data_IF_911599581987
#
_entry.id   IF_911599581987
#
_cell.length_a   1.000
_cell.length_b   1.000
_cell.length_c   1.000
_cell.angle_alpha   90.00
_cell.angle_beta   90.00
_cell.angle_gamma   90.00
#
_symmetry.space_group_name_H-M   'P 1'
#
loop_
_entity.id
_entity.type
_entity.pdbx_description
1 polymer ?
#
# COMPACT_ATOMS: atom_id res chain seq x y z
N UNK A 1 14.32 -1.55 9.90
CA UNK A 1 14.54 -0.06 9.36
C UNK A 1 13.37 -0.11 8.40
N UNK A 2 12.55 1.29 7.87
CA UNK A 2 11.10 1.59 7.67
C UNK A 2 11.12 0.95 6.19
N UNK A 3 10.51 0.51 5.13
CA UNK A 3 9.53 0.92 4.65
C UNK A 3 8.68 1.94 4.59
N UNK A 4 8.37 2.86 4.08
CA UNK A 4 7.13 3.61 4.23
C UNK A 4 6.31 3.73 3.08
N UNK A 5 5.34 3.56 3.36
CA UNK A 5 4.08 3.63 2.01
C UNK A 5 3.42 4.75 1.80
N UNK A 6 3.25 5.11 0.51
CA UNK A 6 2.87 6.48 0.27
C UNK A 6 1.60 6.31 -0.94
N UNK A 7 0.64 7.44 -0.89
CA UNK A 7 -0.44 7.36 -1.72
C UNK A 7 0.16 8.82 -2.64
N UNK A 8 0.07 8.95 -4.18
CA UNK A 8 -0.10 9.62 -4.76
C UNK A 8 -1.29 9.80 -5.31
N UNK A 9 -1.98 10.82 -4.83
CA UNK A 9 -3.63 10.82 -5.33
C UNK A 9 -3.15 11.61 -6.65
N UNK A 10 -3.89 11.05 -8.08
CA UNK A 10 -3.84 12.15 -9.01
C UNK A 10 -5.07 12.30 -9.55
N UNK A 11 -6.28 12.14 -8.51
CA UNK A 11 -7.86 12.54 -8.67
C UNK A 11 -8.09 13.90 -8.44
N UNK A 12 -9.29 14.18 -8.56
CA UNK A 12 -9.34 15.53 -8.71
C UNK A 12 -10.00 16.32 -7.04
N UNK A 13 -10.30 15.13 -6.05
CA UNK A 13 -10.74 15.11 -4.55
C UNK A 13 -9.46 14.24 -3.94
N UNK A 14 -9.61 14.67 -2.60
CA UNK A 14 -8.63 14.03 -1.96
C UNK A 14 -9.12 12.31 -1.42
N UNK A 15 -8.24 11.18 -1.33
CA UNK A 15 -8.60 10.45 -1.20
C UNK A 15 -8.25 9.76 0.53
N UNK A 16 -9.27 9.06 0.79
CA UNK A 16 -8.78 9.16 2.59
C UNK A 16 -8.46 7.86 2.48
N UNK A 17 -7.08 7.42 3.33
CA UNK A 17 -6.83 6.07 3.33
C UNK A 17 -7.09 5.48 5.30
N UNK A 18 -7.43 4.58 4.98
CA UNK A 18 -7.31 3.57 5.90
C UNK A 18 -6.56 2.24 5.89
N UNK A 19 -5.32 2.16 6.59
CA UNK A 19 -4.56 0.93 7.34
C UNK A 19 -4.78 0.36 8.02
N UNK A 20 -4.63 -1.17 8.49
CA UNK A 20 -4.44 -2.10 9.19
C UNK A 20 -3.67 -3.33 8.88
N UNK A 21 -3.12 -3.92 9.37
CA UNK A 21 -2.31 -5.12 9.60
C UNK A 21 -2.90 -6.66 9.99
N UNK A 22 -2.50 -7.62 9.28
CA UNK A 22 -2.74 -8.97 10.10
C UNK A 22 -1.71 -9.75 9.64
N UNK A 23 -1.79 -10.40 9.95
CA UNK A 23 -1.92 -10.87 11.73
C UNK A 23 -1.63 -9.46 12.73
N UNK A 24 -2.09 -9.33 14.00
CA UNK A 24 -1.66 -8.30 14.78
C UNK A 24 0.06 -7.94 14.78
N UNK A 25 -0.08 -7.07 14.56
CA UNK A 25 1.45 -6.41 14.83
C UNK A 25 1.63 -5.44 16.32
N UNK A 26 2.41 -5.35 16.27
CA UNK A 26 2.96 -4.18 17.59
C UNK A 26 2.71 -3.24 16.69
N UNK A 27 2.51 -1.89 17.27
CA UNK A 27 2.72 -0.50 17.04
C UNK A 27 4.60 -0.06 17.14
N UNK A 28 4.86 -0.97 17.74
CA UNK A 28 6.54 -0.86 17.73
C UNK A 28 6.69 -0.82 16.69
N UNK A 29 6.53 -2.02 15.60
CA UNK A 29 7.04 -2.33 14.52
C UNK A 29 6.10 -1.78 12.82
N UNK A 30 5.43 -1.35 13.37
CA UNK A 30 5.15 -0.15 12.44
C UNK A 30 4.13 0.97 12.90
N UNK A 31 3.94 1.90 11.76
CA UNK A 31 2.74 3.13 12.14
C UNK A 31 1.48 2.13 12.27
N UNK A 32 0.98 2.46 13.71
CA UNK A 32 -0.62 2.13 13.58
C UNK A 32 -1.37 3.32 13.44
N UNK A 33 -1.79 3.82 12.15
CA UNK A 33 -2.33 5.06 12.37
C UNK A 33 -3.70 5.30 12.88
N UNK A 34 -4.16 6.25 13.74
CA UNK A 34 -5.34 6.07 14.98
C UNK A 34 -6.76 6.51 13.89
N UNK A 35 -6.17 7.33 12.74
CA UNK A 35 -7.14 8.09 11.80
C UNK A 35 -6.94 7.63 10.66
N UNK A 36 -7.87 7.74 9.64
CA UNK A 36 -7.47 7.64 8.51
C UNK A 36 -6.83 8.83 7.98
N UNK A 37 -6.29 8.25 6.97
CA UNK A 37 -4.85 9.42 6.38
C UNK A 37 -5.90 10.22 5.66
N UNK A 38 -5.37 11.21 4.97
CA UNK A 38 -5.97 12.18 3.76
C UNK A 38 -5.02 12.43 2.89
N UNK A 39 -5.38 11.73 1.12
CA UNK A 39 -3.99 11.90 0.55
C UNK A 39 -4.80 13.23 -0.47
N UNK A 40 -4.69 14.48 -0.63
CA UNK A 40 -4.99 15.35 -1.61
C UNK A 40 -4.52 15.15 -2.71
N UNK A 41 -5.33 16.06 -3.65
CA UNK A 41 -4.57 15.70 -5.04
C UNK A 41 -3.03 16.38 -5.26
N UNK A 42 -2.49 15.62 -5.56
CA UNK A 42 -0.53 15.91 -6.40
C UNK A 42 0.11 15.06 -5.47
N UNK A 43 0.89 15.98 -4.29
CA UNK A 43 1.92 15.41 -4.07
C UNK A 43 1.85 13.84 -3.24
N UNK A 44 2.64 12.83 -3.02
CA UNK A 44 2.89 11.90 -2.44
C UNK A 44 2.75 11.79 -0.91
N UNK A 45 1.49 11.39 -0.67
CA UNK A 45 1.90 10.88 1.05
C UNK A 45 1.77 9.98 2.05
N UNK A 46 2.44 9.99 3.07
CA UNK A 46 2.90 9.03 4.33
C UNK A 46 1.84 8.50 4.20
N UNK A 47 0.85 7.00 4.15
CA UNK A 47 0.36 6.54 5.08
C UNK A 47 0.52 5.53 6.26
N UNK A 48 1.53 5.31 6.25
CA UNK A 48 1.64 4.02 6.98
C UNK A 48 4.23 4.15 6.73
N UNK A 49 4.32 3.51 7.65
CA UNK A 49 5.59 2.36 7.59
C UNK A 49 5.81 1.37 8.39
N UNK A 50 6.74 0.43 7.97
CA UNK A 50 7.01 -0.75 8.91
C UNK A 50 8.10 -0.99 8.69
N UNK A 51 8.67 -1.90 10.41
CA UNK A 51 9.97 -2.22 10.06
C UNK A 51 9.99 -3.65 9.16
N UNK A 52 11.57 -3.73 8.57
CA UNK A 52 11.66 -4.82 7.86
C UNK A 52 12.82 -5.73 8.56
N UNK A 53 13.57 -5.30 9.58
CA UNK A 53 14.88 -6.05 10.07
C UNK A 53 14.14 -6.57 11.63
N UNK A 54 13.07 -5.78 12.29
CA UNK A 54 12.97 -6.32 13.70
C UNK A 54 11.52 -7.03 13.69
N UNK A 55 11.04 -7.53 14.64
CA UNK A 55 9.78 -7.64 14.68
C UNK A 55 8.85 -8.95 13.59
N UNK A 56 9.34 -8.45 12.55
CA UNK A 56 9.09 -9.57 11.33
C UNK A 56 10.23 -10.29 11.17
N UNK A 57 9.95 -11.65 11.41
CA UNK A 57 11.56 -13.15 11.50
C UNK A 57 10.69 -14.23 11.06
N UNK A 58 11.95 -14.90 10.56
CA UNK A 58 11.87 -16.16 10.80
C UNK A 58 10.31 -16.54 10.04
N UNK A 59 10.02 -16.58 8.29
CA UNK A 59 9.04 -16.82 7.65
C UNK A 59 7.52 -16.64 8.21
N UNK A 60 7.36 -15.82 9.48
CA UNK A 60 6.28 -15.11 9.36
C UNK A 60 5.83 -14.48 8.42
N UNK A 61 4.52 -14.13 7.89
CA UNK A 61 3.95 -12.96 6.99
C UNK A 61 2.78 -12.41 7.68
N UNK A 62 3.25 -11.00 7.26
CA UNK A 62 2.06 -10.05 7.86
C UNK A 62 2.00 -9.36 6.25
N UNK A 63 0.55 -9.07 6.15
CA UNK A 63 -0.14 -8.45 5.25
C UNK A 63 -0.87 -6.65 5.91
N UNK A 64 -0.43 -5.80 5.65
CA UNK A 64 -0.59 -4.19 5.48
C UNK A 64 -1.33 -4.13 4.65
N UNK A 65 -2.77 -3.53 4.87
CA UNK A 65 -3.79 -3.22 4.06
C UNK A 65 -4.19 -1.90 4.00
N UNK A 66 -4.00 -1.17 2.75
CA UNK A 66 -4.39 0.24 2.95
C UNK A 66 -5.69 0.63 1.95
N UNK A 67 -6.87 0.55 2.49
CA UNK A 67 -8.25 1.10 2.12
C UNK A 67 -8.41 2.09 1.49
N UNK A 68 -9.00 2.45 0.23
CA UNK A 68 -9.79 3.62 0.42
C UNK A 68 -10.66 3.37 -0.86
N UNK A 69 -11.33 4.35 -1.80
CA UNK A 69 -12.35 4.60 -2.31
C UNK A 69 -11.96 5.71 -3.37
N UNK A 70 -12.34 4.87 -4.56
CA UNK A 70 -11.88 5.29 -6.18
C UNK A 70 -12.81 5.39 -6.85
N UNK A 71 -13.39 6.36 -7.47
CA UNK A 71 -14.59 6.79 -8.63
C UNK A 71 -15.71 5.80 -7.53
N UNK A 72 -16.21 6.15 -6.26
CA UNK A 72 -16.73 5.18 -5.82
C UNK A 72 -16.39 3.96 -5.76
N UNK A 73 -15.82 2.91 -5.85
CA UNK A 73 -15.12 1.57 -5.82
C UNK A 73 -14.20 1.42 -4.61
N UNK A 74 -14.29 0.24 -3.93
CA UNK A 74 -13.14 0.13 -3.22
C UNK A 74 -12.05 -0.94 -3.91
N UNK A 75 -10.92 -0.02 -3.33
CA UNK A 75 -9.22 -0.36 -3.54
C UNK A 75 -8.55 -0.79 -2.20
N UNK A 76 -7.94 -1.71 -2.86
CA UNK A 76 -7.15 -2.10 -1.55
C UNK A 76 -5.41 -2.19 -2.16
N UNK A 77 -4.64 -1.61 -1.36
CA UNK A 77 -3.14 -1.29 -1.25
C UNK A 77 -2.35 -2.38 -0.50
N UNK A 78 -2.17 -3.12 -0.81
CA UNK A 78 -1.67 -4.46 0.10
C UNK A 78 0.29 -4.90 -0.33
N UNK A 79 0.51 -4.86 1.19
CA UNK A 79 2.35 -5.04 1.07
C UNK A 79 2.02 -6.63 1.89
N UNK A 80 2.68 -7.63 1.24
CA UNK A 80 3.22 -8.92 1.93
C UNK A 80 4.67 -8.73 2.39
N UNK A 81 4.94 -8.18 3.34
CA UNK A 81 5.82 -8.45 4.39
C UNK A 81 5.81 -10.00 4.94
N UNK A 82 7.57 -10.93 4.42
CA UNK A 82 7.64 -11.86 5.13
C UNK A 82 9.40 -12.24 5.51
N UNK A 83 9.18 -12.46 6.84
CA UNK A 83 10.61 -12.70 7.37
C UNK A 83 11.44 -13.65 6.78
N UNK A 84 13.19 -13.13 7.05
CA UNK A 84 13.57 -14.08 6.31
C UNK A 84 14.63 -14.04 7.73
N UNK A 85 15.73 -14.62 7.57
CA UNK A 85 17.10 -15.08 8.65
C UNK A 85 17.33 -14.00 8.79
N UNK A 86 17.72 -12.72 8.04
CA UNK A 86 19.04 -11.76 8.31
C UNK A 86 17.66 -10.57 8.24
N UNK A 87 16.57 -10.66 7.44
CA UNK A 87 15.75 -9.33 6.90
C UNK A 87 14.51 -9.80 6.63
N UNK A 88 13.25 -9.03 5.96
CA UNK A 88 12.31 -9.61 5.12
C UNK A 88 12.52 -9.41 3.61
N UNK A 89 11.66 -10.15 3.12
CA UNK A 89 11.16 -9.95 1.36
C UNK A 89 9.65 -8.89 1.86
N UNK A 90 9.62 -8.56 0.38
CA UNK A 90 8.25 -7.44 0.66
C UNK A 90 7.83 -7.60 -1.31
N UNK A 91 6.23 -7.95 -1.20
CA UNK A 91 5.77 -8.02 -2.26
C UNK A 91 4.11 -6.98 -1.93
N UNK A 92 3.72 -6.61 -3.52
CA UNK A 92 2.76 -6.14 -2.87
C UNK A 92 1.33 -6.52 -4.23
N UNK A 93 0.36 -5.84 -3.61
CA UNK A 93 -0.87 -6.12 -4.11
C UNK A 93 -2.03 -5.03 -4.96
N UNK A 94 -2.55 -5.42 -5.64
CA UNK A 94 -3.58 -4.33 -6.04
C UNK A 94 -5.20 -4.94 -6.46
N UNK A 95 -5.67 -4.60 -5.07
CA UNK A 95 -7.17 -4.75 -5.76
C UNK A 95 -8.63 -3.91 -5.85
N UNK A 96 -9.02 -4.00 -6.87
CA UNK A 96 -10.36 -3.11 -7.06
C UNK A 96 -11.61 -3.97 -8.35
N UNK A 97 -12.58 -3.89 -8.15
CA UNK A 97 -13.69 -3.90 -8.51
C UNK A 97 -13.40 -5.14 -8.75
N UNK A 98 -13.29 -6.51 -7.53
CA UNK A 98 -13.20 -7.65 -7.43
C UNK A 98 -11.67 -8.17 -8.00
N UNK A 99 -11.10 -7.60 -8.64
CA UNK A 99 -10.17 -7.94 -9.75
C UNK A 99 -8.37 -7.87 -8.25
N UNK A 100 -7.87 -8.34 -8.59
CA UNK A 100 -6.67 -8.25 -8.08
C UNK A 100 -5.47 -8.50 -9.08
N UNK A 101 -4.26 -8.50 -8.94
CA UNK A 101 -2.95 -8.08 -9.69
C UNK A 101 -2.31 -9.29 -8.72
N UNK A 102 -2.44 -9.91 -8.14
CA UNK A 102 -1.77 -10.93 -7.47
C UNK A 102 -0.51 -10.12 -6.76
N UNK A 103 0.10 -10.93 -5.88
CA UNK A 103 1.35 -10.37 -5.40
C UNK A 103 2.69 -10.23 -5.98
N UNK A 104 3.36 -9.06 -6.29
CA UNK A 104 4.00 -8.91 -7.24
C UNK A 104 5.56 -8.06 -6.43
N UNK A 105 6.71 -8.31 -6.94
CA UNK A 105 7.85 -8.08 -6.33
C UNK A 105 8.54 -6.89 -7.04
N UNK A 106 7.79 -6.71 -7.89
CA UNK A 106 8.72 -5.86 -9.18
C UNK A 106 7.43 -4.55 -8.99
N UNK A 107 6.32 -4.75 -8.94
CA UNK A 107 5.47 -3.81 -8.73
C UNK A 107 4.07 -4.00 -9.30
N UNK A 108 3.16 -3.18 -8.94
CA UNK A 108 1.90 -3.56 -9.97
C UNK A 108 1.10 -2.65 -9.92
N UNK A 109 0.06 -2.77 -11.51
CA UNK A 109 -1.09 -2.57 -11.98
C UNK A 109 -2.29 -2.80 -12.28
N UNK A 110 -2.93 -1.77 -11.50
CA UNK A 110 -4.82 -2.34 -12.05
C UNK A 110 -5.62 -1.41 -12.36
N UNK A 111 -6.06 -1.84 -14.22
CA UNK A 111 -6.71 -0.73 -14.33
C UNK A 111 -8.65 -1.52 -13.99
N UNK A 112 -9.07 -0.52 -14.04
CA UNK A 112 -10.62 -0.82 -13.42
C UNK A 112 -11.70 0.01 -14.02
N UNK A 113 -12.36 -0.18 -14.01
CA UNK A 113 -14.21 0.54 -14.36
C UNK A 113 -14.38 0.93 -12.91
N UNK A 114 -14.73 1.68 -12.47
CA UNK A 114 -15.03 2.27 -11.04
C UNK A 114 -16.54 2.37 -11.15
N UNK A 115 -17.37 2.88 -9.77
CA UNK A 115 -19.01 2.86 -9.74
C UNK A 115 -19.36 3.99 -10.44
N UNK A 116 -18.51 5.04 -10.87
CA UNK A 116 -19.13 6.21 -11.59
C UNK A 116 -18.78 6.06 -13.23
N UNK A 117 -18.79 4.69 -13.39
CA UNK A 117 -18.28 4.29 -14.65
C UNK A 117 -17.03 4.95 -15.57
N UNK A 118 -16.21 6.16 -14.27
CA UNK A 118 -15.30 5.72 -15.46
C UNK A 118 -14.05 5.46 -15.25
N UNK A 119 -12.96 5.11 -16.17
CA UNK A 119 -11.55 3.80 -15.89
C UNK A 119 -10.82 4.95 -15.06
N UNK A 120 -10.51 3.58 -14.29
CA UNK A 120 -9.10 4.03 -13.33
C UNK A 120 -7.59 3.43 -13.44
N UNK A 121 -6.80 3.98 -13.24
CA UNK A 121 -5.65 3.37 -12.80
C UNK A 121 -4.78 3.36 -11.52
N UNK A 122 -4.56 2.20 -10.69
CA UNK A 122 -3.72 2.01 -9.80
C UNK A 122 -2.65 1.49 -9.64
N UNK A 123 -1.32 2.23 -9.22
CA UNK A 123 0.24 1.82 -9.68
C UNK A 123 1.06 1.76 -8.81
N UNK A 124 1.24 0.43 -8.15
CA UNK A 124 2.52 0.48 -7.02
C UNK A 124 3.62 0.31 -7.46
N UNK A 125 4.66 0.83 -7.24
CA UNK A 125 5.83 0.67 -7.38
C UNK A 125 6.81 0.66 -6.13
N UNK A 126 7.81 0.49 -6.20
CA UNK A 126 9.13 0.44 -5.48
C UNK A 126 9.80 1.34 -5.62
N UNK A 127 10.09 2.15 -4.83
CA UNK A 127 11.27 3.31 -4.64
C UNK A 127 12.73 3.54 -4.40
N UNK A 128 13.19 3.47 -4.80
CA UNK A 128 15.16 3.02 -3.87
C UNK A 128 14.38 4.24 -2.77
N UNK A 129 15.26 3.64 -1.33
CA UNK A 129 15.38 4.17 -0.65
C UNK A 129 17.12 3.63 -0.14
N UNK A 130 17.46 4.28 0.98
CA UNK A 130 18.83 3.99 1.78
C UNK A 130 19.34 2.55 2.09
N UNK A 131 18.21 1.48 2.59
CA UNK A 131 17.97 -0.01 3.01
C UNK A 131 17.02 -0.47 2.36
N UNK A 132 15.84 -0.43 2.39
CA UNK A 132 14.47 -0.98 1.77
C UNK A 132 14.00 0.13 0.86
N UNK A 133 13.32 -0.17 0.17
CA UNK A 133 12.35 0.60 -0.75
C UNK A 133 11.01 0.72 0.00
N UNK A 134 10.93 2.04 -0.49
CA UNK A 134 9.53 2.55 -0.29
C UNK A 134 8.12 2.31 -1.14
N UNK A 135 7.45 1.78 -0.85
CA UNK A 135 6.48 1.48 -1.39
C UNK A 135 5.54 3.41 -2.22
N UNK A 136 4.98 3.55 -3.27
CA UNK A 136 4.37 4.16 -3.32
C UNK A 136 3.45 3.75 -4.62
N UNK A 137 1.72 3.88 -4.06
CA UNK A 137 0.83 3.75 -5.47
C UNK A 137 0.29 5.34 -5.77
N UNK A 138 0.34 5.13 -6.75
CA UNK A 138 -0.65 6.34 -7.63
C UNK A 138 -2.17 5.56 -8.35
N UNK A 139 -2.99 6.75 -7.71
CA UNK A 139 -4.06 6.49 -8.30
C UNK A 139 -4.61 7.55 -9.70
N UNK A 140 -4.79 6.97 -10.45
CA UNK A 140 -5.21 8.21 -11.59
C UNK A 140 -6.54 7.78 -12.32
N UNK A 141 -7.24 8.67 -13.20
CA UNK A 141 -8.30 8.44 -13.79
C UNK A 141 -7.61 8.49 -15.07
N UNK A 142 -7.90 7.38 -16.38
CA UNK A 142 -7.71 7.27 -17.47
C UNK A 142 -8.98 7.84 -18.26
#
# INVERSE_FOLDING_TARGET
MPTNVYVQNELPVSVTVDTSVTPALSDKYWSNPSDPVSAPPGQPVEICWMDRDIGITNGDTWVFTSAASVGGSPVQMQEQVTGTAVSSIIAIQVTAAGRSTGWQDEGAALTFTAADNNTYQVVGKFVSASTYDNVIYTAIKL
#
